data_IF_832777667876
#
_entry.id   IF_832777667876
#
_cell.length_a   1.000
_cell.length_b   1.000
_cell.length_c   1.000
_cell.angle_alpha   90.00
_cell.angle_beta   90.00
_cell.angle_gamma   90.00
#
_symmetry.space_group_name_H-M   'P 1'
#
loop_
_entity.id
_entity.type
_entity.pdbx_description
1 polymer ?
#
# COMPACT_ATOMS: atom_id res chain seq x y z
N UNK A 1 -29.03 19.50 -8.52
CA UNK A 1 -27.99 20.46 -9.06
C UNK A 1 -26.12 20.42 -7.87
N UNK A 2 -25.53 20.15 -8.42
CA UNK A 2 -24.61 20.78 -8.04
C UNK A 2 -24.65 22.60 -7.44
N UNK A 3 -24.08 22.65 -6.48
CA UNK A 3 -23.78 24.29 -6.11
C UNK A 3 -22.80 24.95 -7.23
N UNK A 4 -23.11 26.03 -7.84
CA UNK A 4 -21.94 26.79 -8.54
C UNK A 4 -20.95 27.30 -6.88
N UNK A 5 -19.80 27.34 -7.46
CA UNK A 5 -18.64 27.52 -6.88
C UNK A 5 -19.41 29.26 -6.55
N UNK A 6 -18.89 29.97 -5.21
CA UNK A 6 -19.17 31.13 -4.84
C UNK A 6 -17.65 31.91 -5.43
N UNK A 7 -17.72 33.32 -5.58
CA UNK A 7 -16.88 34.43 -6.22
C UNK A 7 -15.57 33.71 -5.35
N UNK A 8 -15.40 33.91 -4.11
CA UNK A 8 -14.18 33.70 -3.43
C UNK A 8 -13.33 32.03 -3.88
N UNK A 9 -14.14 30.94 -3.76
CA UNK A 9 -14.05 29.97 -4.21
C UNK A 9 -13.46 29.98 -5.60
N UNK A 10 -13.96 30.97 -6.69
CA UNK A 10 -13.29 30.70 -7.89
C UNK A 10 -12.38 31.55 -7.94
N UNK A 11 -12.00 32.76 -7.22
CA UNK A 11 -10.22 33.24 -7.14
C UNK A 11 -9.22 32.78 -6.42
N UNK A 12 -9.88 31.44 -5.41
CA UNK A 12 -8.96 30.83 -4.59
C UNK A 12 -8.22 29.91 -5.44
N UNK A 13 -9.46 29.11 -6.36
CA UNK A 13 -8.44 28.26 -7.39
C UNK A 13 -8.02 28.71 -8.29
N UNK A 14 -8.17 29.94 -8.83
CA UNK A 14 -7.58 30.57 -9.67
C UNK A 14 -5.99 31.07 -9.20
N UNK A 15 -5.92 31.62 -8.12
CA UNK A 15 -4.59 32.22 -7.31
C UNK A 15 -3.60 30.43 -7.23
N UNK A 16 -4.89 29.48 -6.67
CA UNK A 16 -3.84 27.99 -6.73
C UNK A 16 -3.53 27.83 -7.92
N UNK A 17 -4.28 27.60 -8.99
CA UNK A 17 -3.52 27.46 -10.88
C UNK A 17 -2.30 27.85 -10.99
N UNK A 18 -2.33 29.32 -10.30
CA UNK A 18 -1.11 30.06 -11.02
C UNK A 18 0.40 29.49 -9.76
N UNK A 19 0.00 29.50 -8.71
CA UNK A 19 0.80 28.82 -7.79
C UNK A 19 1.66 27.60 -8.35
N UNK A 20 0.65 26.87 -8.41
CA UNK A 20 0.83 25.77 -9.06
C UNK A 20 1.31 25.51 -10.53
N UNK A 21 1.15 26.57 -11.27
CA UNK A 21 1.99 26.61 -12.22
C UNK A 21 3.27 27.08 -11.81
N UNK A 22 3.21 28.00 -11.49
CA UNK A 22 4.53 28.72 -11.03
C UNK A 22 5.52 27.55 -10.79
N UNK A 23 5.18 26.94 -9.80
CA UNK A 23 6.10 25.45 -8.95
C UNK A 23 6.41 24.67 -9.61
N UNK A 24 6.18 24.70 -11.04
CA UNK A 24 6.69 23.70 -12.33
C UNK A 24 8.09 23.52 -12.55
N UNK A 25 8.73 24.38 -12.28
CA UNK A 25 10.09 24.06 -12.39
C UNK A 25 11.10 23.57 -10.78
N UNK A 26 10.22 24.09 -10.05
CA UNK A 26 11.02 23.47 -8.62
C UNK A 26 10.43 22.02 -8.62
N UNK A 27 9.43 21.80 -9.05
CA UNK A 27 8.74 20.11 -8.98
C UNK A 27 9.51 19.10 -10.01
N UNK A 28 10.07 20.16 -11.45
CA UNK A 28 10.83 19.60 -12.11
C UNK A 28 12.42 18.73 -11.30
N UNK A 29 12.60 19.92 -10.80
CA UNK A 29 14.02 20.15 -9.62
C UNK A 29 14.20 18.71 -8.86
N UNK A 30 12.85 18.55 -8.20
CA UNK A 30 12.19 18.00 -6.92
C UNK A 30 12.87 16.52 -7.54
N UNK A 31 12.08 16.30 -9.03
CA UNK A 31 11.87 15.06 -9.60
C UNK A 31 13.40 14.73 -10.04
N UNK A 32 14.11 15.16 -10.73
CA UNK A 32 15.51 15.03 -11.34
C UNK A 32 16.55 14.55 -10.05
N UNK A 33 16.34 15.63 -8.50
CA UNK A 33 16.83 14.69 -7.69
C UNK A 33 16.19 13.59 -7.15
N UNK A 34 15.26 13.29 -7.23
CA UNK A 34 14.92 12.28 -6.51
C UNK A 34 14.92 11.37 -7.72
N UNK A 35 14.92 11.41 -8.72
CA UNK A 35 15.75 10.40 -9.66
C UNK A 35 16.74 9.84 -9.91
N UNK A 36 17.80 10.38 -8.94
CA UNK A 36 19.18 9.96 -8.20
C UNK A 36 19.09 8.41 -7.28
N UNK A 37 18.32 8.73 -6.56
CA UNK A 37 18.16 7.64 -5.57
C UNK A 37 16.92 6.58 -6.00
N UNK A 38 16.26 7.11 -6.90
CA UNK A 38 14.83 6.40 -7.08
C UNK A 38 14.63 6.52 -8.74
N UNK A 39 15.61 5.84 -9.75
CA UNK A 39 15.28 5.81 -11.18
C UNK A 39 14.13 5.81 -11.65
N UNK A 40 13.04 4.97 -10.98
CA UNK A 40 11.62 5.08 -11.89
C UNK A 40 10.89 6.46 -12.07
N UNK A 41 11.32 7.72 -11.11
CA UNK A 41 10.74 8.74 -11.25
C UNK A 41 11.48 9.68 -12.53
N UNK A 42 12.24 9.11 -12.65
CA UNK A 42 12.82 9.65 -14.30
C UNK A 42 12.58 9.07 -15.47
N UNK A 43 11.74 7.98 -15.61
CA UNK A 43 10.60 7.64 -16.71
C UNK A 43 8.99 9.00 -17.05
N UNK A 44 8.80 9.29 -18.26
CA UNK A 44 7.86 9.62 -18.96
C UNK A 44 7.78 11.18 -17.84
N UNK A 45 8.66 11.63 -17.42
CA UNK A 45 8.30 12.88 -16.75
C UNK A 45 7.43 13.96 -17.56
N UNK A 46 6.61 14.32 -19.14
CA UNK A 46 6.50 14.60 -20.00
C UNK A 46 5.19 14.77 -19.09
N UNK A 47 4.73 13.09 -18.90
CA UNK A 47 3.40 13.07 -18.86
C UNK A 47 2.31 13.68 -17.67
N UNK A 48 3.32 13.94 -16.69
CA UNK A 48 3.17 14.84 -15.32
C UNK A 48 2.88 16.15 -15.64
N UNK A 49 2.95 16.90 -16.69
CA UNK A 49 2.84 18.12 -17.23
C UNK A 49 2.02 18.23 -18.65
N UNK A 50 0.97 17.18 -18.74
CA UNK A 50 0.31 17.00 -19.95
C UNK A 50 0.59 17.00 -21.05
N UNK A 51 1.71 15.96 -20.73
CA UNK A 51 2.41 15.78 -22.44
C UNK A 51 2.46 13.98 -22.70
N UNK A 52 1.64 14.19 -23.42
CA UNK A 52 1.80 12.24 -23.69
C UNK A 52 2.08 12.34 -25.33
N UNK A 53 2.38 10.89 -25.39
CA UNK A 53 3.19 10.20 -26.63
C UNK A 53 2.11 9.27 -27.51
N UNK A 54 1.57 8.71 -26.54
CA UNK A 54 0.14 8.17 -27.64
C UNK A 54 -0.53 8.58 -28.23
N UNK A 55 -1.99 8.62 -28.74
CA UNK A 55 -2.86 9.33 -29.78
C UNK A 55 -3.86 9.43 -28.46
N UNK A 56 -4.48 10.77 -28.93
CA UNK A 56 -5.76 10.80 -27.92
C UNK A 56 -6.58 10.02 -28.42
N UNK A 57 -7.47 9.68 -26.73
CA UNK A 57 -8.41 9.07 -26.76
C UNK A 57 -9.76 9.86 -27.97
N UNK A 58 -10.36 9.18 -28.71
CA UNK A 58 -11.52 9.09 -29.68
C UNK A 58 -13.08 9.02 -29.14
N UNK A 59 -12.97 8.33 -28.00
CA UNK A 59 -14.36 8.13 -27.50
C UNK A 59 -13.73 8.11 -25.95
N UNK A 60 -15.19 8.33 -24.97
CA UNK A 60 -15.24 8.45 -23.90
C UNK A 60 -15.42 6.88 -22.88
N UNK A 61 -14.58 5.73 -23.22
CA UNK A 61 -14.48 4.41 -22.82
C UNK A 61 -13.49 4.55 -21.67
N UNK A 62 -12.84 5.14 -20.73
CA UNK A 62 -11.67 4.13 -20.07
C UNK A 62 -12.03 4.56 -18.69
N UNK A 63 -12.01 3.70 -17.33
CA UNK A 63 -12.20 3.86 -16.67
C UNK A 63 -11.10 4.45 -16.24
N UNK A 64 -10.96 5.37 -15.57
CA UNK A 64 -9.75 6.13 -14.94
C UNK A 64 -9.89 5.81 -13.70
N UNK A 65 -8.52 5.07 -13.27
CA UNK A 65 -8.47 5.04 -11.53
C UNK A 65 -6.83 5.54 -11.24
N UNK A 66 -6.89 6.09 -10.09
CA UNK A 66 -6.08 6.66 -9.33
C UNK A 66 -5.26 5.48 -8.24
N UNK A 67 -4.36 5.42 -8.41
CA UNK A 67 -3.67 4.85 -7.26
C UNK A 67 -1.96 5.02 -7.31
N UNK A 68 -2.04 6.51 -5.62
CA UNK A 68 -0.92 6.81 -5.33
C UNK A 68 0.50 5.93 -5.55
N UNK A 69 0.17 5.38 -4.58
CA UNK A 69 1.39 4.34 -3.42
C UNK A 69 1.17 2.71 -4.01
N UNK A 70 2.47 2.40 -3.77
CA UNK A 70 2.27 0.53 -3.81
C UNK A 70 1.05 0.02 -3.10
N UNK A 71 0.65 0.73 -1.86
CA UNK A 71 -0.12 -0.26 -0.83
C UNK A 71 -1.94 0.24 -1.56
N UNK A 72 -2.19 1.36 -2.14
CA UNK A 72 -3.17 1.97 -3.22
C UNK A 72 -2.67 0.84 -4.17
N UNK A 73 -2.31 0.98 -4.79
CA UNK A 73 -1.94 -0.29 -5.86
C UNK A 73 -2.48 -1.57 -6.36
N UNK A 74 -2.30 -1.92 -5.31
CA UNK A 74 -2.52 -3.32 -4.42
C UNK A 74 -3.80 -3.27 -4.76
N UNK A 75 -4.54 -2.44 -3.71
CA UNK A 75 -5.76 -1.88 -3.37
C UNK A 75 -6.45 -1.73 -4.31
N UNK A 76 -5.98 -1.37 -5.37
CA UNK A 76 -6.96 -1.32 -7.05
C UNK A 76 -7.06 -2.36 -7.44
N UNK A 77 -5.89 -3.32 -7.36
CA UNK A 77 -5.31 -4.80 -8.15
C UNK A 77 -7.23 -5.56 -7.23
N UNK A 78 -7.21 -5.61 -6.51
CA UNK A 78 -8.47 -6.17 -6.14
C UNK A 78 -9.66 -5.82 -6.69
N UNK A 79 -10.17 -4.71 -6.91
CA UNK A 79 -11.25 -3.82 -7.27
C UNK A 79 -11.05 -4.61 -8.64
N UNK A 80 -9.89 -4.24 -9.49
CA UNK A 80 -9.27 -3.79 -10.89
C UNK A 80 -9.79 -5.84 -11.63
N UNK A 81 -9.83 -6.75 -10.95
CA UNK A 81 -10.01 -7.95 -10.62
C UNK A 81 -11.85 -8.35 -10.77
N UNK A 82 -12.58 -7.82 -9.76
CA UNK A 82 -13.70 -7.73 -9.55
C UNK A 82 -14.26 -6.99 -10.91
N UNK A 83 -14.07 -5.73 -11.32
CA UNK A 83 -14.79 -5.26 -12.01
C UNK A 83 -14.08 -5.90 -13.88
N UNK A 84 -13.12 -6.06 -13.98
CA UNK A 84 -13.44 -7.17 -15.04
C UNK A 84 -13.67 -8.20 -15.28
N UNK A 85 -14.02 -9.11 -14.25
CA UNK A 85 -15.13 -10.62 -14.40
C UNK A 85 -16.30 -9.87 -14.51
N UNK A 86 -17.21 -8.63 -13.85
CA UNK A 86 -18.38 -7.86 -14.31
C UNK A 86 -18.31 -7.52 -15.42
N UNK A 87 -17.00 -7.10 -16.18
CA UNK A 87 -17.02 -6.33 -17.31
C UNK A 87 -16.20 -6.97 -18.31
N UNK A 88 -15.66 -7.71 -18.92
CA UNK A 88 -14.99 -8.08 -19.42
C UNK A 88 -14.20 -7.32 -20.73
N UNK A 89 -14.74 -5.97 -21.49
CA UNK A 89 -15.07 -5.22 -22.28
C UNK A 89 -13.89 -3.84 -21.75
N UNK A 90 -13.97 -3.57 -20.06
CA UNK A 90 -13.34 -2.68 -19.20
C UNK A 90 -11.72 -2.27 -20.21
N UNK A 91 -11.72 -1.11 -20.06
CA UNK A 91 -10.32 -0.48 -20.28
C UNK A 91 -9.64 0.50 -19.50
N UNK A 92 -8.76 0.40 -18.91
CA UNK A 92 -8.70 1.11 -18.27
C UNK A 92 -7.56 2.34 -17.90
N UNK A 93 -7.36 3.51 -17.71
CA UNK A 93 -6.53 4.52 -17.69
C UNK A 93 -5.87 4.52 -15.95
N UNK A 94 -4.91 3.75 -15.99
CA UNK A 94 -4.28 3.96 -14.13
C UNK A 94 -3.56 4.56 -14.06
N UNK A 95 -2.94 5.54 -12.94
CA UNK A 95 -2.45 6.64 -13.11
C UNK A 95 -1.88 6.81 -11.31
N UNK A 96 -0.53 6.88 -11.21
CA UNK A 96 0.37 6.66 -10.19
C UNK A 96 0.87 8.06 -9.60
N UNK A 97 1.40 7.94 -8.27
CA UNK A 97 2.28 9.47 -7.63
C UNK A 97 4.02 9.11 -7.74
N UNK A 98 3.77 7.27 -7.14
CA UNK A 98 5.19 6.75 -6.98
C UNK A 98 5.74 5.93 -7.90
N UNK A 99 6.85 5.48 -7.95
CA UNK A 99 7.62 5.11 -8.76
C UNK A 99 7.41 3.53 -8.78
N UNK A 100 6.94 2.81 -7.22
CA UNK A 100 6.85 1.79 -6.73
C UNK A 100 5.43 1.37 -7.22
N UNK A 101 4.59 2.45 -6.85
CA UNK A 101 2.99 2.07 -7.23
C UNK A 101 2.72 2.10 -8.98
N UNK A 102 3.56 2.90 -9.68
CA UNK A 102 3.82 2.43 -11.22
C UNK A 102 4.24 1.49 -11.51
N UNK A 103 5.45 0.30 -10.89
CA UNK A 103 6.03 -0.19 -11.44
C UNK A 103 4.85 -1.39 -11.13
N UNK A 104 4.58 -1.65 -9.89
CA UNK A 104 3.33 -2.55 -9.86
C UNK A 104 2.06 -2.81 -10.40
N UNK A 105 1.95 -1.29 -10.94
CA UNK A 105 0.36 -0.63 -11.81
C UNK A 105 1.12 -1.89 -13.17
N UNK A 106 1.92 -1.87 -13.91
CA UNK A 106 1.87 -2.23 -15.10
C UNK A 106 2.34 -3.79 -15.04
N UNK A 107 2.06 -3.91 -13.76
CA UNK A 107 1.47 -5.96 -14.00
C UNK A 107 0.41 -6.09 -14.06
N UNK A 108 -0.53 -5.15 -13.64
CA UNK A 108 -2.54 -5.02 -13.62
C UNK A 108 -2.65 -4.68 -15.35
N UNK A 109 -2.10 -3.95 -15.89
CA UNK A 109 -2.40 -3.95 -17.26
C UNK A 109 -2.66 -4.96 -18.22
N UNK A 110 -3.94 -4.53 -19.16
CA UNK A 110 -4.08 -5.87 -19.95
C UNK A 110 -4.52 -4.74 -21.75
N UNK A 111 -4.29 -5.74 -22.41
CA UNK A 111 -4.20 -5.14 -24.04
C UNK A 111 -5.29 -3.87 -24.14
N UNK A 112 -4.98 -2.62 -24.30
CA UNK A 112 -5.73 -1.52 -24.76
C UNK A 112 -6.08 -0.95 -23.39
N UNK A 113 -5.24 -1.21 -22.53
CA UNK A 113 -5.11 -0.35 -20.64
C UNK A 113 -4.09 1.01 -21.21
N UNK A 114 -3.86 1.69 -20.67
CA UNK A 114 -3.06 3.32 -20.59
C UNK A 114 -2.90 2.68 -19.29
N UNK A 115 -1.55 3.36 -18.48
CA UNK A 115 -0.62 3.65 -18.13
C UNK A 115 -0.20 4.99 -18.04
N UNK A 116 -0.51 6.07 -17.09
CA UNK A 116 0.59 7.42 -17.23
C UNK A 116 0.43 7.67 -15.81
N UNK A 117 1.54 8.70 -15.58
CA UNK A 117 2.07 9.50 -14.67
C UNK A 117 0.40 10.28 -13.96
N UNK A 118 -0.24 10.61 -13.23
CA UNK A 118 -1.30 11.84 -12.16
C UNK A 118 -0.69 12.98 -12.95
N UNK A 119 -1.42 13.78 -13.38
CA UNK A 119 -0.98 15.45 -14.10
C UNK A 119 -0.23 15.84 -12.85
N UNK A 120 0.47 16.73 -12.96
CA UNK A 120 0.51 17.87 -11.80
C UNK A 120 -0.47 18.55 -11.70
N UNK A 121 -1.38 19.00 -10.30
CA UNK A 121 -2.31 19.94 -10.46
C UNK A 121 -2.39 21.35 -10.68
N UNK A 122 -2.02 21.71 -11.54
CA UNK A 122 -1.91 22.27 -12.61
C UNK A 122 -3.07 22.51 -13.43
N UNK A 123 -3.98 23.68 -13.92
CA UNK A 123 -4.89 23.88 -14.43
C UNK A 123 -4.13 23.42 -16.10
N UNK A 124 -3.28 23.64 -16.56
CA UNK A 124 -3.05 23.15 -17.77
C UNK A 124 -2.87 21.57 -18.37
N UNK A 125 -1.98 20.80 -17.59
CA UNK A 125 -1.80 19.70 -17.06
C UNK A 125 -3.16 18.90 -16.70
N UNK A 126 -4.02 18.92 -16.18
CA UNK A 126 -4.94 18.68 -16.31
C UNK A 126 -6.17 19.04 -17.21
N UNK A 127 -6.11 19.89 -17.60
CA UNK A 127 -6.67 19.69 -18.57
C UNK A 127 -6.62 19.52 -20.07
N UNK A 128 -5.61 19.28 -20.04
CA UNK A 128 -4.84 17.80 -20.93
C UNK A 128 -5.12 16.90 -21.26
N UNK A 129 -4.78 16.57 -19.93
CA UNK A 129 -4.81 15.12 -19.14
C UNK A 129 -6.48 14.89 -19.47
N UNK A 130 -7.27 15.41 -19.07
CA UNK A 130 -8.87 14.86 -19.17
C UNK A 130 -9.44 15.22 -20.95
N UNK A 131 -8.70 15.60 -21.71
CA UNK A 131 -9.03 15.97 -23.24
C UNK A 131 -8.24 14.53 -23.33
N UNK A 132 -6.86 14.89 -23.28
CA UNK A 132 -6.45 13.92 -23.84
C UNK A 132 -6.93 12.22 -23.76
N UNK A 133 -7.49 11.68 -22.71
CA UNK A 133 -7.72 10.34 -22.40
C UNK A 133 -9.53 10.30 -22.63
N UNK A 134 -10.14 11.48 -22.14
CA UNK A 134 -11.74 11.50 -21.85
C UNK A 134 -12.56 10.54 -20.93
N UNK A 135 -11.83 9.91 -20.09
CA UNK A 135 -11.94 8.85 -18.87
C UNK A 135 -14.11 8.85 -18.90
N UNK A 136 -14.49 8.04 -19.27
CA UNK A 136 -16.12 7.59 -18.96
C UNK A 136 -16.47 8.51 -17.43
N UNK A 137 -15.27 7.90 -16.18
CA UNK A 137 -15.51 7.83 -14.95
C UNK A 137 -13.87 7.99 -14.67
N UNK A 138 -14.00 8.64 -13.25
CA UNK A 138 -13.07 8.79 -12.17
C UNK A 138 -12.85 8.21 -11.11
N UNK A 139 -11.99 7.12 -10.70
CA UNK A 139 -11.75 6.25 -9.11
C UNK A 139 -10.28 6.70 -8.64
N UNK A 140 -10.68 7.40 -7.39
CA UNK A 140 -10.13 7.90 -6.55
C UNK A 140 -9.60 6.94 -5.31
N UNK A 141 -8.41 6.60 -4.84
CA UNK A 141 -8.11 6.09 -3.77
C UNK A 141 -7.97 6.21 -2.91
N UNK A 142 -8.26 6.13 -1.66
CA UNK A 142 -8.24 6.55 -0.26
C UNK A 142 -8.13 8.51 -0.24
N UNK A 143 -7.22 8.92 -0.32
CA UNK A 143 -7.06 10.72 0.02
C UNK A 143 -6.98 11.70 -0.98
N UNK A 144 -6.57 10.97 -2.99
CA UNK A 144 -6.00 11.79 -3.58
C UNK A 144 -6.77 12.70 -4.41
N UNK A 145 -7.74 13.91 -3.14
CA UNK A 145 -8.63 14.73 -3.73
C UNK A 145 -7.83 16.23 -4.07
N UNK A 146 -7.78 16.18 -5.15
CA UNK A 146 -6.74 17.63 -5.64
C UNK A 146 -7.67 18.97 -6.26
N UNK A 147 -7.67 20.19 -6.04
CA UNK A 147 -8.37 21.34 -6.58
C UNK A 147 -8.61 21.16 -7.98
N UNK A 148 -7.47 21.35 -8.52
CA UNK A 148 -7.77 21.57 -10.15
C UNK A 148 -8.15 20.38 -11.05
N UNK A 149 -7.90 18.82 -10.49
CA UNK A 149 -8.22 18.09 -11.18
C UNK A 149 -9.46 17.77 -10.75
N UNK A 150 -10.15 18.14 -9.56
CA UNK A 150 -11.91 18.12 -9.22
C UNK A 150 -12.44 18.90 -10.18
N UNK A 151 -12.09 20.55 -10.43
CA UNK A 151 -12.50 21.50 -10.72
C UNK A 151 -12.88 21.27 -12.78
N UNK A 152 -11.55 20.54 -12.92
CA UNK A 152 -11.80 20.49 -14.35
C UNK A 152 -12.54 19.10 -14.89
N UNK A 153 -12.45 18.29 -13.59
CA UNK A 153 -13.51 17.04 -14.22
C UNK A 153 -14.93 17.29 -14.00
N UNK A 154 -15.28 17.89 -13.06
CA UNK A 154 -16.27 19.21 -12.73
C UNK A 154 -17.06 19.39 -14.47
N UNK A 155 -15.72 20.08 -14.73
CA UNK A 155 -16.07 21.29 -16.24
C UNK A 155 -16.18 20.31 -17.44
N UNK A 156 -15.58 19.25 -17.23
CA UNK A 156 -15.81 18.33 -18.65
C UNK A 156 -17.10 17.58 -18.54
N UNK A 157 -17.80 17.55 -16.89
CA UNK A 157 -18.64 16.26 -16.71
C UNK A 157 -18.20 15.24 -16.58
N UNK A 158 -16.93 14.55 -16.01
CA UNK A 158 -16.46 13.93 -16.03
C UNK A 158 -16.75 12.77 -14.38
N UNK A 159 -17.85 12.11 -14.28
CA UNK A 159 -18.10 11.56 -12.55
C UNK A 159 -16.60 11.09 -12.05
N UNK A 160 -15.88 11.67 -10.66
CA UNK A 160 -15.03 11.28 -9.79
C UNK A 160 -16.19 10.58 -9.15
N UNK A 161 -15.34 9.26 -8.28
CA UNK A 161 -15.87 9.01 -7.15
C UNK A 161 -14.49 8.62 -6.21
N UNK A 162 -14.80 8.76 -5.10
CA UNK A 162 -13.75 8.20 -3.93
C UNK A 162 -13.79 7.16 -3.57
N UNK A 163 -13.34 5.99 -3.61
CA UNK A 163 -13.24 4.45 -2.65
C UNK A 163 -12.17 4.26 -1.94
N UNK A 164 -12.61 3.48 -0.90
CA UNK A 164 -11.96 3.15 0.42
C UNK A 164 -11.52 4.43 1.07
N UNK A 165 -12.46 5.43 1.47
CA UNK A 165 -11.64 7.09 1.15
C UNK A 165 -11.85 6.91 3.25
N UNK A 166 -10.64 7.87 3.33
CA UNK A 166 -10.45 7.90 4.69
C UNK A 166 -9.73 9.27 4.96
N UNK A 167 -9.97 9.77 6.06
CA UNK A 167 -9.61 11.08 6.16
C UNK A 167 -9.38 11.49 7.82
N UNK A 168 -8.11 11.41 8.38
CA UNK A 168 -7.55 11.53 9.51
C UNK A 168 -7.81 13.24 10.14
N UNK A 169 -8.20 13.51 11.46
CA UNK A 169 -8.65 13.78 12.15
C UNK A 169 -7.19 15.42 11.56
N UNK A 170 -5.94 15.14 11.77
CA UNK A 170 -5.21 16.01 11.05
C UNK A 170 -5.21 16.31 9.73
N UNK A 171 -5.54 15.52 8.99
CA UNK A 171 -5.78 16.07 8.01
C UNK A 171 -7.18 16.80 7.68
N UNK A 172 -7.96 16.38 8.22
CA UNK A 172 -8.90 17.40 8.21
C UNK A 172 -8.90 18.81 8.88
N UNK A 173 -8.37 19.15 9.97
CA UNK A 173 -7.88 20.07 10.39
C UNK A 173 -6.90 21.23 9.30
N UNK A 174 -6.34 20.32 8.79
CA UNK A 174 -5.12 20.80 7.30
C UNK A 174 -6.58 21.45 6.21
N UNK A 175 -7.43 20.81 5.99
CA UNK A 175 -7.86 20.74 5.12
C UNK A 175 -9.05 22.17 5.38
N UNK A 176 -9.56 22.24 7.03
CA UNK A 176 -9.97 23.50 6.95
C UNK A 176 -9.36 24.87 6.85
N UNK A 177 -8.22 24.57 7.19
CA UNK A 177 -7.14 25.97 6.79
C UNK A 177 -7.65 26.31 5.45
N UNK A 178 -7.75 25.80 4.46
CA UNK A 178 -8.24 25.95 3.27
C UNK A 178 -9.14 25.82 2.83
N UNK A 179 -10.56 25.91 3.36
CA UNK A 179 -11.32 25.22 2.90
C UNK A 179 -12.07 25.83 2.11
N UNK A 180 -11.67 27.13 1.47
CA UNK A 180 -12.16 27.68 0.17
C UNK A 180 -11.14 27.33 -1.09
N UNK A 181 -10.62 26.08 -1.25
CA UNK A 181 -9.89 25.26 -1.92
C UNK A 181 -10.77 23.67 -2.12
N UNK A 182 -10.56 23.00 -0.40
CA UNK A 182 -10.33 21.67 0.06
C UNK A 182 -11.84 21.42 -0.47
N UNK A 183 -13.01 22.35 0.72
CA UNK A 183 -14.56 22.02 0.50
C UNK A 183 -15.09 21.99 -1.13
N UNK A 184 -14.41 22.77 -2.32
CA UNK A 184 -15.07 22.44 -3.67
C UNK A 184 -14.83 21.71 -3.89
N UNK A 185 -13.10 21.18 -3.72
CA UNK A 185 -12.95 19.42 -4.07
C UNK A 185 -13.85 18.34 -4.08
N UNK A 186 -13.80 18.48 -2.44
CA UNK A 186 -14.39 17.59 -2.23
C UNK A 186 -15.70 17.27 -2.35
N UNK A 187 -16.72 18.46 -2.60
CA UNK A 187 -18.37 18.71 -3.01
C UNK A 187 -18.57 18.37 -4.41
N UNK A 188 -17.10 18.29 -5.11
CA UNK A 188 -16.89 18.00 -6.91
C UNK A 188 -17.59 16.27 -6.94
N UNK A 189 -17.15 15.94 -5.82
CA UNK A 189 -17.41 14.28 -6.04
C UNK A 189 -18.64 13.82 -6.37
N UNK A 190 -18.51 12.97 -7.25
CA UNK A 190 -19.89 12.38 -7.29
C UNK A 190 -20.67 11.48 -5.96
N UNK A 191 -19.57 10.79 -5.45
CA UNK A 191 -19.73 9.78 -4.42
C UNK A 191 -18.67 9.45 -3.55
N UNK A 192 -18.56 9.39 -2.46
CA UNK A 192 -17.70 8.90 -1.54
C UNK A 192 -17.97 7.75 -0.54
N UNK A 193 -16.85 6.92 -0.74
CA UNK A 193 -17.45 5.19 0.11
C UNK A 193 -16.54 5.06 1.00
N UNK A 194 -16.23 5.37 2.51
CA UNK A 194 -15.82 5.42 3.68
C UNK A 194 -15.03 4.10 3.43
N UNK A 195 -14.23 4.31 4.94
CA UNK A 195 -13.72 2.82 5.39
C UNK A 195 -14.69 2.89 6.60
N UNK A 196 -14.58 3.81 7.53
CA UNK A 196 -15.19 4.00 8.91
C UNK A 196 -16.29 4.98 8.75
N UNK A 197 -17.60 4.79 9.80
CA UNK A 197 -18.37 5.75 10.24
C UNK A 197 -17.12 6.91 10.26
N UNK A 198 -16.01 6.93 11.45
CA UNK A 198 -15.41 8.19 11.80
C UNK A 198 -15.04 8.55 10.62
N UNK A 199 -14.37 8.38 9.65
CA UNK A 199 -13.89 8.77 8.16
C UNK A 199 -15.37 9.73 7.84
N UNK A 200 -16.39 8.91 7.70
CA UNK A 200 -17.82 9.28 6.92
C UNK A 200 -18.21 10.83 7.40
N UNK A 201 -17.68 10.90 8.58
CA UNK A 201 -18.10 11.93 9.65
C UNK A 201 -17.35 13.14 9.50
N UNK A 202 -15.87 12.74 9.24
CA UNK A 202 -14.93 13.81 8.69
C UNK A 202 -15.20 14.49 7.47
N UNK A 203 -15.66 13.32 6.38
CA UNK A 203 -15.35 14.45 4.87
C UNK A 203 -16.80 14.53 4.72
N UNK A 204 -17.73 14.36 5.25
CA UNK A 204 -19.27 15.31 5.35
C UNK A 204 -18.51 16.72 5.98
N UNK A 205 -17.70 16.77 6.73
CA UNK A 205 -17.99 18.12 7.69
C UNK A 205 -17.13 19.24 6.36
N UNK A 206 -16.46 18.08 5.71
CA UNK A 206 -15.56 19.07 4.37
C UNK A 206 -16.32 19.27 3.01
N UNK A 207 -17.85 18.66 3.25
CA UNK A 207 -18.83 18.82 2.17
C UNK A 207 -18.83 17.65 0.82
N UNK A 208 -17.95 16.23 1.93
CA UNK A 208 -17.86 15.14 0.66
C UNK A 208 -19.43 14.59 0.45
N UNK A 209 -20.12 14.14 -0.81
CA UNK A 209 -21.01 13.47 -0.84
C UNK A 209 -20.78 12.18 -0.35
N UNK A 210 -20.45 11.41 0.99
CA UNK A 210 -20.64 10.34 1.12
C UNK A 210 -21.71 9.37 1.04
N UNK A 211 -21.54 8.52 0.67
CA UNK A 211 -22.77 7.58 0.03
C UNK A 211 -22.71 6.48 0.74
N UNK A 212 -21.61 5.94 1.55
CA UNK A 212 -21.85 4.83 2.24
C UNK A 212 -20.65 4.79 2.99
N UNK A 213 -20.88 3.80 4.13
CA UNK A 213 -19.39 2.89 4.88
C UNK A 213 -19.57 1.29 4.22
N UNK A 214 -17.71 1.42 3.66
CA UNK A 214 -17.85 -0.28 2.96
C UNK A 214 -16.67 -1.20 3.61
N UNK A 215 -15.86 -0.50 5.12
CA UNK A 215 -15.04 -0.95 5.34
C UNK A 215 -13.54 -0.93 4.52
N UNK A 216 -12.14 -1.35 5.10
CA UNK A 216 -11.07 -1.23 4.58
C UNK A 216 -10.88 -2.02 3.18
N UNK A 217 -10.84 -1.95 2.17
CA UNK A 217 -10.52 -2.81 1.02
C UNK A 217 -9.30 -3.22 1.18
N UNK A 218 -8.32 -3.26 1.92
CA UNK A 218 -6.77 -3.56 1.96
C UNK A 218 -7.35 -5.19 2.61
N UNK A 219 -8.77 -5.41 3.64
CA UNK A 219 -8.70 -6.42 4.32
C UNK A 219 -9.20 -7.81 3.54
N UNK A 220 -9.58 -7.34 2.13
CA UNK A 220 -10.29 -8.43 0.78
C UNK A 220 -9.20 -8.98 0.41
N UNK A 221 -7.47 -8.36 0.83
CA UNK A 221 -6.71 -8.97 -0.03
C UNK A 221 -6.17 -10.46 0.52
N UNK A 222 -6.37 -11.58 -0.66
CA UNK A 222 -6.34 -12.98 0.04
C UNK A 222 -4.53 -13.02 -0.27
N UNK A 223 -4.51 -13.92 0.33
CA UNK A 223 -3.03 -14.53 0.89
C UNK A 223 -2.51 -15.42 -0.62
N UNK A 224 -1.59 -15.66 -0.98
CA UNK A 224 -1.41 -16.38 -2.21
C UNK A 224 -1.64 -18.02 -1.54
N UNK A 225 -2.78 -18.36 -2.57
CA UNK A 225 -3.19 -19.99 -2.30
C UNK A 225 -2.12 -20.99 -2.23
N UNK A 226 -1.39 -20.68 -3.52
CA UNK A 226 -0.23 -21.71 -3.28
C UNK A 226 0.96 -21.76 -2.45
N UNK A 227 1.04 -20.43 -1.85
CA UNK A 227 1.79 -20.83 -0.55
C UNK A 227 1.76 -20.83 0.54
N UNK A 228 -0.40 -20.85 0.54
CA UNK A 228 -0.39 -21.19 2.18
C UNK A 228 -0.45 -22.89 1.40
N UNK A 229 -1.39 -23.27 0.70
CA UNK A 229 -0.77 -25.15 0.16
C UNK A 229 0.27 -25.53 0.65
N UNK A 230 1.18 -24.90 0.37
CA UNK A 230 3.21 -25.38 0.81
C UNK A 230 3.08 -25.79 1.92
N UNK A 231 2.95 -24.09 2.24
CA UNK A 231 2.63 -23.78 3.94
C UNK A 231 2.16 -25.15 4.90
N UNK A 232 0.94 -25.77 4.40
CA UNK A 232 0.17 -26.48 4.65
C UNK A 232 0.66 -27.58 4.60
N UNK A 233 1.53 -28.18 3.67
CA UNK A 233 2.36 -29.54 3.44
C UNK A 233 3.49 -29.55 4.02
N UNK A 234 4.19 -28.49 4.43
CA UNK A 234 5.08 -28.73 5.00
C UNK A 234 4.88 -28.42 6.93
N UNK A 235 4.10 -27.99 7.17
CA UNK A 235 3.28 -28.16 8.56
C UNK A 235 3.01 -29.87 9.05
N UNK A 236 2.74 -30.64 7.51
CA UNK A 236 2.34 -31.55 7.88
C UNK A 236 3.17 -32.48 8.17
N UNK A 237 4.58 -32.25 7.61
CA UNK A 237 5.33 -32.79 7.67
C UNK A 237 6.65 -32.33 8.84
N UNK A 238 5.76 -31.30 9.92
CA UNK A 238 6.69 -30.71 10.96
C UNK A 238 5.99 -30.30 11.67
N UNK A 239 5.51 -30.60 12.84
CA UNK A 239 5.11 -30.87 14.29
C UNK A 239 5.83 -30.13 15.61
N UNK A 240 7.06 -29.29 14.80
CA UNK A 240 7.25 -28.05 16.14
C UNK A 240 6.30 -26.85 15.90
N UNK A 241 6.21 -25.99 16.72
CA UNK A 241 5.76 -25.14 16.61
C UNK A 241 6.41 -23.95 16.01
N UNK A 242 6.27 -23.13 15.05
CA UNK A 242 6.93 -21.59 14.73
C UNK A 242 6.55 -20.60 15.14
N UNK A 243 7.53 -20.11 15.79
CA UNK A 243 7.38 -18.51 16.28
C UNK A 243 8.07 -17.76 15.32
N UNK A 244 7.63 -16.53 14.64
CA UNK A 244 8.04 -15.33 13.64
C UNK A 244 8.32 -14.73 13.97
N UNK A 245 9.55 -13.54 13.99
CA UNK A 245 9.94 -12.39 14.15
C UNK A 245 9.51 -11.78 12.09
N UNK A 246 8.33 -11.41 11.72
CA UNK A 246 7.96 -10.98 10.65
C UNK A 246 8.49 -9.52 10.13
N UNK A 247 9.05 -9.16 9.11
CA UNK A 247 9.43 -8.05 8.54
C UNK A 247 10.28 -6.94 9.92
N UNK A 248 11.05 -7.75 9.94
CA UNK A 248 12.13 -6.67 11.24
C UNK A 248 12.46 -6.07 10.18
N UNK A 249 12.62 -4.92 11.69
CA UNK A 249 13.91 -4.08 11.07
C UNK A 249 14.88 -3.69 11.98
N UNK A 250 15.67 -2.60 11.33
CA UNK A 250 17.52 -2.77 12.71
C UNK A 250 16.91 -2.33 13.85
N UNK A 251 17.79 -2.62 14.47
CA UNK A 251 17.78 -2.57 15.97
C UNK A 251 16.61 -3.73 17.14
N UNK A 252 15.38 -4.23 15.48
CA UNK A 252 14.61 -5.22 16.02
C UNK A 252 15.45 -6.92 16.34
N UNK A 253 16.39 -7.27 15.32
CA UNK A 253 16.66 -8.40 15.67
C UNK A 253 17.86 -8.67 16.48
N UNK A 254 18.64 -8.03 16.87
CA UNK A 254 19.82 -8.12 17.77
C UNK A 254 19.31 -8.26 18.81
N UNK A 255 18.22 -7.19 19.66
CA UNK A 255 17.47 -7.52 20.82
C UNK A 255 16.68 -8.99 20.85
N UNK A 256 16.31 -9.19 19.96
CA UNK A 256 15.44 -10.32 19.92
C UNK A 256 16.13 -11.60 20.03
N UNK A 257 17.26 -11.75 19.25
CA UNK A 257 18.26 -12.90 19.14
C UNK A 257 18.56 -12.74 20.85
N UNK A 258 19.01 -11.87 21.12
CA UNK A 258 19.69 -11.64 22.62
C UNK A 258 18.67 -12.13 23.89
N UNK A 259 17.32 -12.13 23.76
CA UNK A 259 15.92 -12.46 24.13
C UNK A 259 15.81 -13.66 24.16
N UNK A 260 15.92 -14.54 23.37
CA UNK A 260 15.77 -15.71 22.88
C UNK A 260 16.85 -16.93 23.66
N UNK A 261 18.39 -16.29 23.13
CA UNK A 261 18.93 -16.83 24.25
C UNK A 261 19.07 -17.04 25.50
N UNK A 262 18.47 -15.77 26.06
CA UNK A 262 18.58 -14.95 27.50
C UNK A 262 17.94 -16.19 28.37
N UNK A 263 16.15 -16.70 27.37
CA UNK A 263 15.08 -17.27 28.19
C UNK A 263 15.03 -18.76 27.70
N UNK A 264 16.62 -19.59 26.85
CA UNK A 264 16.61 -20.48 26.62
C UNK A 264 16.04 -20.90 26.26
N UNK A 265 14.78 -20.52 24.86
CA UNK A 265 13.84 -20.93 24.41
C UNK A 265 13.75 -21.87 23.19
N UNK A 266 15.20 -21.74 22.55
CA UNK A 266 15.45 -22.44 21.26
C UNK A 266 15.17 -23.91 21.45
N UNK A 267 14.70 -24.59 21.18
CA UNK A 267 14.13 -25.90 21.24
C UNK A 267 13.66 -26.26 22.35
N UNK A 268 13.17 -25.68 23.09
CA UNK A 268 12.49 -26.07 24.40
C UNK A 268 11.08 -26.02 24.03
N UNK A 269 10.25 -26.75 25.00
CA UNK A 269 9.00 -26.71 24.92
C UNK A 269 8.15 -25.24 25.98
N UNK A 270 7.08 -24.50 25.45
CA UNK A 270 7.03 -23.08 25.63
C UNK A 270 5.01 -23.84 26.05
N UNK A 271 4.61 -23.47 27.00
CA UNK A 271 3.60 -23.36 27.75
C UNK A 271 2.37 -22.98 26.54
N UNK A 272 1.86 -23.56 26.08
CA UNK A 272 0.38 -22.67 25.33
C UNK A 272 1.31 -22.93 23.65
N UNK A 273 2.78 -23.42 23.05
CA UNK A 273 2.99 -23.40 22.02
C UNK A 273 3.39 -24.63 21.72
N UNK A 274 3.45 -25.75 22.54
CA UNK A 274 3.88 -26.86 22.69
C UNK A 274 5.74 -27.22 22.82
N UNK A 275 5.95 -28.73 22.37
CA UNK A 275 6.87 -29.41 23.11
C UNK A 275 8.68 -28.87 22.33
N UNK A 276 8.36 -28.35 21.25
CA UNK A 276 9.76 -27.78 20.47
C UNK A 276 9.45 -26.02 20.02
N UNK A 277 9.99 -25.18 20.27
CA UNK A 277 10.25 -24.43 19.75
C UNK A 277 10.94 -24.06 18.24
N UNK A 278 10.25 -23.45 17.67
CA UNK A 278 11.20 -22.65 16.11
C UNK A 278 11.13 -21.60 15.88
N UNK A 279 11.90 -20.99 16.19
CA UNK A 279 12.06 -19.84 15.46
C UNK A 279 12.44 -19.60 14.30
N UNK A 280 11.74 -18.60 13.81
CA UNK A 280 11.73 -17.66 11.67
C UNK A 280 12.03 -16.20 12.06
N UNK A 281 12.85 -15.45 11.62
CA UNK A 281 12.88 -14.06 11.47
C UNK A 281 12.96 -13.90 9.68
N UNK A 282 12.42 -13.08 9.69
CA UNK A 282 12.12 -12.52 7.84
C UNK A 282 12.34 -10.87 7.95
N UNK A 283 14.02 -10.58 7.49
CA UNK A 283 14.00 -9.34 7.52
C UNK A 283 13.14 -8.28 6.42
N UNK A 284 12.50 -7.45 6.79
CA UNK A 284 12.30 -6.50 5.95
C UNK A 284 12.17 -6.25 4.38
N UNK A 285 13.76 -5.67 4.47
CA UNK A 285 14.86 -5.49 3.69
C UNK A 285 15.92 -6.68 3.12
N UNK A 286 15.83 -6.80 1.76
CA UNK A 286 16.64 -8.16 1.58
C UNK A 286 17.91 -7.53 1.24
N UNK A 287 18.51 -6.31 1.48
CA UNK A 287 20.10 -6.38 1.34
C UNK A 287 20.21 -6.23 3.44
N UNK A 288 19.19 -7.02 4.04
CA UNK A 288 19.82 -6.91 5.70
C UNK A 288 19.77 -8.57 5.49
N UNK A 289 19.18 -9.76 4.80
CA UNK A 289 19.41 -11.22 4.79
C UNK A 289 20.79 -11.65 5.44
N UNK A 290 22.15 -11.35 4.82
CA UNK A 290 23.43 -11.29 5.12
C UNK A 290 24.03 -11.54 6.71
N UNK A 291 23.73 -9.66 6.92
CA UNK A 291 23.43 -9.10 7.84
C UNK A 291 23.08 -9.72 9.38
N UNK A 292 21.42 -10.23 9.05
CA UNK A 292 20.69 -10.94 10.08
C UNK A 292 21.22 -12.19 10.00
N UNK A 293 21.83 -12.95 9.61
CA UNK A 293 22.63 -14.28 9.25
C UNK A 293 23.60 -14.01 10.30
N UNK A 294 24.35 -13.71 10.24
CA UNK A 294 25.52 -12.89 11.13
C UNK A 294 25.31 -12.51 11.86
N UNK A 295 24.26 -11.78 12.12
CA UNK A 295 23.72 -11.44 14.08
C UNK A 295 23.89 -12.43 14.99
N UNK A 296 22.82 -13.84 13.88
CA UNK A 296 22.48 -14.82 14.61
C UNK A 296 23.28 -16.00 15.06
N UNK A 297 24.48 -15.92 13.88
CA UNK A 297 25.80 -17.12 14.35
C UNK A 297 26.65 -16.16 15.02
N UNK A 298 27.14 -14.98 15.05
CA UNK A 298 27.38 -13.93 16.25
C UNK A 298 27.12 -14.71 17.78
N UNK A 299 25.72 -14.89 18.05
CA UNK A 299 25.52 -15.66 19.49
C UNK A 299 25.49 -16.99 19.71
N UNK A 300 26.67 -17.76 18.55
CA UNK A 300 27.02 -18.97 18.76
C UNK A 300 25.45 -19.74 17.81
N UNK A 301 24.80 -19.35 17.28
CA UNK A 301 23.37 -20.20 16.83
C UNK A 301 23.19 -20.46 15.25
N UNK A 302 23.16 -21.81 15.29
CA UNK A 302 23.05 -22.55 13.88
C UNK A 302 21.44 -21.62 13.06
N UNK A 303 22.08 -21.44 11.69
CA UNK A 303 21.02 -20.66 10.96
C UNK A 303 20.50 -21.38 9.46
N UNK A 304 19.28 -21.58 9.22
CA UNK A 304 19.17 -21.93 8.07
C UNK A 304 18.41 -20.96 7.22
N UNK A 305 18.28 -21.12 6.06
CA UNK A 305 17.64 -20.08 5.02
C UNK A 305 16.93 -20.63 3.96
N UNK A 306 15.65 -19.88 4.33
CA UNK A 306 14.59 -20.50 3.53
C UNK A 306 14.79 -20.79 1.76
N UNK A 307 15.93 -20.20 1.61
CA UNK A 307 16.09 -20.13 0.27
C UNK A 307 16.98 -21.41 -0.41
N UNK A 308 17.68 -22.18 1.00
CA UNK A 308 17.76 -23.77 0.56
C UNK A 308 16.72 -24.94 0.53
N UNK A 309 15.44 -24.59 1.11
CA UNK A 309 14.25 -25.59 1.53
C UNK A 309 14.09 -25.43 -0.02
N UNK A 310 14.37 -27.11 -0.88
CA UNK A 310 13.46 -27.05 -1.75
C UNK A 310 12.20 -27.96 -1.81
N UNK A 311 12.26 -29.14 -0.82
CA UNK A 311 11.23 -29.20 -0.64
C UNK A 311 10.25 -29.65 1.09
N UNK A 312 11.28 -28.22 1.65
CA UNK A 312 10.64 -27.81 2.82
C UNK A 312 11.59 -28.29 4.15
N UNK A 313 11.18 -27.28 4.94
CA UNK A 313 12.19 -27.27 6.25
C UNK A 313 12.38 -29.16 6.82
N UNK A 314 11.15 -29.87 7.09
CA UNK A 314 11.06 -31.20 7.46
C UNK A 314 12.53 -32.12 6.48
N UNK A 315 12.55 -31.63 5.19
CA UNK A 315 13.52 -32.63 4.71
C UNK A 315 14.96 -31.80 4.58
N UNK A 316 15.28 -30.68 5.18
CA UNK A 316 16.60 -29.91 5.05
C UNK A 316 17.53 -30.51 6.22
N UNK A 317 18.14 -31.20 6.05
CA UNK A 317 19.30 -31.28 7.20
C UNK A 317 19.53 -30.57 7.99
N UNK A 318 20.19 -29.35 7.47
CA UNK A 318 20.55 -27.50 7.43
C UNK A 318 19.20 -27.24 8.60
N UNK A 319 18.22 -26.84 7.90
CA UNK A 319 16.76 -26.69 8.28
C UNK A 319 16.62 -27.42 9.86
N UNK A 320 16.70 -28.50 10.29
CA UNK A 320 16.59 -29.61 11.56
C UNK A 320 17.55 -28.97 12.29
N UNK A 321 18.73 -28.97 11.94
CA UNK A 321 20.20 -28.74 12.90
C UNK A 321 19.80 -27.19 13.15
N UNK A 322 19.53 -26.51 12.66
CA UNK A 322 19.27 -25.09 12.62
C UNK A 322 18.93 -24.30 14.30
N UNK A 323 19.46 -23.20 15.01
CA UNK A 323 18.38 -23.20 15.89
C UNK A 323 17.74 -22.07 15.71
N UNK A 324 17.64 -21.30 14.61
CA UNK A 324 16.65 -20.02 14.39
C UNK A 324 16.61 -20.67 12.13
N UNK A 325 15.81 -20.27 12.34
CA UNK A 325 15.25 -20.12 10.30
C UNK A 325 15.64 -18.45 9.95
N UNK A 326 15.79 -18.47 8.58
CA UNK A 326 16.14 -17.23 8.36
C UNK A 326 15.09 -17.15 6.90
N UNK A 327 14.13 -16.49 6.91
CA UNK A 327 13.17 -16.18 5.59
C UNK A 327 13.65 -15.41 5.18
N UNK A 328 14.70 -15.46 3.87
CA UNK A 328 15.56 -15.26 2.91
C UNK A 328 14.98 -14.62 1.31
N UNK A 329 13.65 -14.89 1.31
CA UNK A 329 12.92 -14.95 -0.14
C UNK A 329 12.13 -13.45 -0.44
N UNK A 330 11.62 -12.94 -1.06
CA UNK A 330 10.98 -11.60 -1.17
C UNK A 330 9.44 -12.58 -1.95
N UNK A 331 8.24 -12.12 -1.78
CA UNK A 331 7.26 -12.62 -1.88
C UNK A 331 6.50 -13.61 -1.21
N UNK A 332 7.15 -14.07 -0.25
CA UNK A 332 6.75 -15.45 0.01
C UNK A 332 6.17 -15.19 1.60
N UNK A 333 5.56 -14.02 2.38
CA UNK A 333 5.01 -13.60 3.22
C UNK A 333 4.21 -14.46 3.49
N UNK A 334 2.78 -14.93 2.58
CA UNK A 334 1.80 -15.89 3.02
C UNK A 334 2.29 -17.23 3.55
N UNK A 335 3.62 -17.78 2.61
CA UNK A 335 4.03 -18.97 2.99
C UNK A 335 5.08 -18.36 4.83
N UNK A 336 5.08 -17.82 4.79
CA UNK A 336 6.09 -17.84 5.92
C UNK A 336 4.96 -17.17 7.41
N UNK A 337 3.41 -16.21 6.92
CA UNK A 337 2.70 -16.34 8.02
C UNK A 337 1.47 -17.94 8.33
N UNK A 338 1.55 -18.67 7.05
CA UNK A 338 0.95 -19.65 6.91
C UNK A 338 1.69 -20.87 7.72
N UNK A 339 2.86 -20.99 7.88
CA UNK A 339 3.61 -22.13 8.25
C UNK A 339 3.88 -21.64 10.05
N UNK A 340 3.83 -20.22 10.14
CA UNK A 340 3.72 -19.77 11.64
C UNK A 340 2.75 -20.33 12.75
N UNK A 341 3.16 -20.50 14.01
CA UNK A 341 1.87 -20.47 15.09
C UNK A 341 1.47 -19.19 15.20
N UNK A 342 2.53 -18.26 15.68
CA UNK A 342 2.53 -16.91 15.68
C UNK A 342 3.27 -15.97 15.47
N UNK A 343 2.97 -15.19 14.93
CA UNK A 343 4.26 -13.72 14.49
C UNK A 343 4.33 -12.74 15.13
N UNK A 344 5.34 -11.91 15.96
CA UNK A 344 6.04 -10.77 16.16
C UNK A 344 6.37 -9.96 14.95
N UNK A 345 5.37 -8.91 14.76
CA UNK A 345 5.43 -7.59 14.02
C UNK A 345 6.01 -6.83 14.45
N UNK A 346 7.53 -7.15 13.41
CA UNK A 346 8.38 -6.22 13.28
C UNK A 346 8.01 -4.48 13.20
N UNK A 347 8.48 -3.88 13.01
CA UNK A 347 8.84 -2.02 13.11
C UNK A 347 7.38 -1.69 14.35
N UNK A 348 7.23 -2.83 15.05
CA UNK A 348 6.33 -1.94 16.44
C UNK A 348 7.53 -2.56 17.65
N UNK A 349 8.10 -2.94 18.21
CA UNK A 349 9.05 -2.87 18.98
C UNK A 349 10.20 -2.07 19.10
N UNK A 350 10.60 -1.11 17.91
CA UNK A 350 11.32 -0.28 18.39
C UNK A 350 10.43 1.05 17.43
N UNK A 351 10.68 2.31 17.51
CA UNK A 351 9.72 3.61 17.67
C UNK A 351 9.63 3.80 15.90
N UNK A 352 9.12 2.68 15.05
CA UNK A 352 9.07 2.64 13.56
C UNK A 352 8.17 2.84 13.19
N UNK A 353 6.97 2.31 13.76
CA UNK A 353 5.09 2.64 13.82
C UNK A 353 4.38 1.49 13.36
N UNK A 354 5.15 -0.08 13.38
CA UNK A 354 4.55 -1.12 12.85
C UNK A 354 4.66 -1.47 11.08
N UNK A 355 3.81 -2.55 11.09
CA UNK A 355 4.28 -2.99 9.88
C UNK A 355 2.67 -3.73 9.65
N UNK A 356 2.04 -4.12 8.36
CA UNK A 356 0.92 -4.55 7.74
C UNK A 356 0.25 -5.76 8.49
N UNK A 357 -0.65 -5.58 9.71
CA UNK A 357 -1.46 -6.99 10.22
C UNK A 357 -2.18 -7.35 9.36
N UNK A 358 -2.78 -6.52 8.30
CA UNK A 358 -3.76 -7.43 7.24
C UNK A 358 -3.09 -8.80 6.75
N UNK A 359 -2.05 -9.02 6.15
CA UNK A 359 -1.64 -9.89 5.61
C UNK A 359 -1.68 -11.44 6.95
N UNK A 360 -1.01 -11.24 8.01
CA UNK A 360 -1.00 -12.45 9.16
C UNK A 360 -2.28 -12.45 9.02
N UNK A 361 -3.60 -11.54 9.45
CA UNK A 361 -4.83 -11.43 10.03
C UNK A 361 -5.79 -12.59 8.48
N UNK A 362 -5.14 -12.69 7.74
CA UNK A 362 -5.42 -12.82 6.68
C UNK A 362 -4.82 -14.53 6.11
N UNK A 363 -4.03 -14.78 6.87
CA UNK A 363 -3.57 -16.19 6.81
C UNK A 363 -3.53 -16.99 8.04
N UNK A 364 -4.85 -16.76 8.87
CA UNK A 364 -5.00 -16.53 10.80
C UNK A 364 -4.08 -16.90 11.19
N UNK A 365 -2.81 -16.11 11.13
CA UNK A 365 -1.88 -16.35 11.81
C UNK A 365 -1.60 -15.33 13.06
N UNK A 366 -2.35 -15.61 14.65
CA UNK A 366 -1.99 -14.32 15.39
C UNK A 366 -0.71 -13.64 15.56
N UNK A 367 -1.03 -12.48 15.98
CA UNK A 367 0.36 -11.30 16.28
C UNK A 367 0.32 -10.95 17.55
N UNK A 368 1.44 -10.73 17.42
CA UNK A 368 1.95 -9.85 18.97
C UNK A 368 3.01 -8.64 18.35
N UNK A 369 2.61 -6.98 18.55
CA UNK A 369 2.78 -6.00 18.36
C UNK A 369 3.74 -5.44 19.80
N UNK A 370 4.38 -4.50 19.20
CA UNK A 370 5.20 -3.97 20.05
C UNK A 370 4.30 -2.58 20.30
N UNK A 371 4.80 -1.64 21.45
CA UNK A 371 4.24 -0.57 21.70
C UNK A 371 3.94 0.72 20.53
N UNK A 372 4.89 0.43 19.31
CA UNK A 372 5.08 1.63 18.20
C UNK A 372 3.95 1.07 17.08
N UNK A 373 2.53 1.26 17.00
CA UNK A 373 1.72 0.94 15.89
C UNK A 373 1.34 2.35 15.33
N UNK A 374 1.83 2.90 15.64
CA UNK A 374 1.11 4.85 14.93
C UNK A 374 0.74 4.78 13.35
N UNK A 375 1.46 4.23 13.03
CA UNK A 375 1.10 3.79 11.12
C UNK A 375 -0.08 3.07 10.90
N UNK A 376 -0.44 2.37 11.94
CA UNK A 376 -1.42 1.12 11.43
C UNK A 376 -2.53 1.22 12.92
N UNK A 377 -3.03 2.23 13.45
CA UNK A 377 -3.17 2.46 14.82
C UNK A 377 -4.57 1.63 14.76
N UNK A 378 -5.50 2.30 13.89
CA UNK A 378 -6.89 1.70 13.75
C UNK A 378 -6.88 0.13 13.56
N UNK A 379 -6.37 -0.48 12.70
CA UNK A 379 -6.18 -2.16 12.23
C UNK A 379 -5.40 -2.97 13.34
N UNK A 380 -4.56 -2.10 14.54
CA UNK A 380 -4.15 -2.90 15.72
C UNK A 380 -4.94 -2.51 16.69
N UNK A 381 -6.16 -1.86 17.01
CA UNK A 381 -7.27 -1.68 17.99
C UNK A 381 -8.58 -3.06 16.92
N UNK A 382 -8.30 -3.13 16.37
CA UNK A 382 -8.76 -4.40 15.81
C UNK A 382 -8.76 -5.70 16.37
N UNK A 383 -7.85 -6.17 16.25
CA UNK A 383 -6.56 -7.44 15.98
C UNK A 383 -6.24 -7.96 17.40
#
# INVERSE_FOLDING_TARGET
MRSARSKTESIALKLYAVLMQAATPLLRRKLTRRAVAEPGYAVAIPERFGVYQQPPETNSELLWVHAVSLGETRTAAILLRAWREACPGLRLLLTHGTATGRAEGASLLQPGDVQVWQPWDSRKAVERFLTHFKPRMGVLLETEVWPQLMAAAQAKHVPVVLLNARLSAKSLAGAERMAWLARPAYRALTAVYAQTEADALRLRQISAPVAGVFGNLKFDAKPDATQQALARQWRAQHHQSVLMLASSREGEETEFIRQLVAQGVLGSAVKGLGPRLRVLIVPRHPQRFDTVQRLIEQQGLRVSRRSSWSDGPAKSADAQQADVWLGDTLGEMALYYSLSDLALLGGSFEALGGQNLIEPAACACPVVMGPHTFNFTEAAALA
#
